data_IF_497109447468
#
_entry.id   IF_497109447468
#
_cell.length_a   1.000
_cell.length_b   1.000
_cell.length_c   1.000
_cell.angle_alpha   90.00
_cell.angle_beta   90.00
_cell.angle_gamma   90.00
#
_symmetry.space_group_name_H-M   'P 1'
#
loop_
_entity.id
_entity.type
_entity.pdbx_description
1 polymer ?
#
# COMPACT_ATOMS: atom_id res chain seq x y z
N UNK A 1 19.43 -0.63 25.75
CA UNK A 1 19.22 -0.77 24.45
C UNK A 1 18.95 0.74 23.32
N UNK A 2 17.85 1.52 23.39
CA UNK A 2 17.30 2.74 23.01
C UNK A 2 18.25 3.28 23.22
N UNK A 3 19.02 4.00 24.39
CA UNK A 3 19.46 5.02 24.67
C UNK A 3 21.13 4.83 24.36
N UNK A 4 21.49 3.81 23.75
CA UNK A 4 22.72 2.89 23.82
C UNK A 4 22.36 3.50 22.08
N UNK A 5 21.32 3.05 21.09
CA UNK A 5 21.44 3.39 19.68
C UNK A 5 21.40 4.67 19.87
N UNK A 6 20.57 5.71 20.40
CA UNK A 6 20.65 6.92 20.38
C UNK A 6 21.78 8.05 20.47
N UNK A 7 22.70 6.98 21.34
CA UNK A 7 23.47 8.44 21.84
C UNK A 7 23.40 8.94 23.07
N UNK A 8 22.13 9.29 23.16
CA UNK A 8 21.26 10.24 24.47
C UNK A 8 20.86 9.17 25.53
N UNK A 9 20.22 9.95 26.26
CA UNK A 9 19.45 9.59 27.75
C UNK A 9 17.95 9.15 27.12
N UNK A 10 17.30 8.48 26.62
CA UNK A 10 16.04 7.75 26.20
C UNK A 10 14.97 8.06 27.26
N UNK A 11 13.88 8.34 27.82
CA UNK A 11 12.62 8.13 28.41
C UNK A 11 11.36 7.45 27.73
N UNK A 12 11.01 6.22 28.37
CA UNK A 12 9.54 6.02 27.55
C UNK A 12 8.86 6.67 28.60
N UNK A 13 7.37 7.08 28.25
CA UNK A 13 6.33 7.46 28.95
C UNK A 13 5.22 6.47 28.48
N UNK A 14 4.32 6.30 29.16
CA UNK A 14 3.01 5.94 29.17
C UNK A 14 2.13 6.94 29.31
N UNK A 15 1.32 7.43 28.93
CA UNK A 15 0.59 8.38 29.42
C UNK A 15 -1.03 7.61 30.00
N UNK A 16 -1.44 8.03 31.12
CA UNK A 16 -2.21 8.03 31.79
C UNK A 16 -3.34 8.91 31.67
N UNK A 17 -3.28 10.12 31.63
CA UNK A 17 -4.00 11.19 31.54
C UNK A 17 -3.37 12.48 30.94
N UNK A 18 -4.35 13.33 30.48
CA UNK A 18 -4.36 14.73 30.19
C UNK A 18 -4.01 14.56 28.22
N UNK A 19 -3.43 15.70 27.55
CA UNK A 19 -3.34 15.67 26.37
C UNK A 19 -2.34 14.69 25.91
N UNK A 20 -1.24 13.99 26.36
CA UNK A 20 -0.28 13.51 25.72
C UNK A 20 -1.44 11.98 25.97
N UNK A 21 -1.99 11.20 26.84
CA UNK A 21 -3.11 10.09 26.92
C UNK A 21 -4.16 10.41 25.45
N UNK A 22 -4.31 11.51 25.22
CA UNK A 22 -5.53 11.94 24.03
C UNK A 22 -4.82 11.74 22.61
N UNK A 23 -3.52 12.01 22.80
CA UNK A 23 -2.73 11.84 21.60
C UNK A 23 -2.76 10.42 20.97
N UNK A 24 -2.16 9.46 22.04
CA UNK A 24 -2.00 8.48 21.83
C UNK A 24 -3.78 7.60 21.34
N UNK A 25 -4.37 7.76 21.73
CA UNK A 25 -5.56 7.30 21.94
C UNK A 25 -6.21 7.53 20.27
N UNK A 26 -6.54 8.89 19.80
CA UNK A 26 -6.11 9.32 18.79
C UNK A 26 -5.17 8.49 17.54
N UNK A 27 -4.39 8.70 17.58
CA UNK A 27 -3.18 7.64 17.43
C UNK A 27 -3.81 6.11 16.86
N UNK A 28 -4.22 5.61 17.96
CA UNK A 28 -4.47 4.19 18.15
C UNK A 28 -5.97 3.75 17.43
N UNK A 29 -7.18 5.08 17.45
CA UNK A 29 -8.29 5.12 16.90
C UNK A 29 -8.03 5.36 15.37
N UNK A 30 -7.21 5.99 14.62
CA UNK A 30 -6.42 6.42 13.50
C UNK A 30 -6.31 5.07 12.76
N UNK A 31 -5.32 4.45 13.78
CA UNK A 31 -5.02 3.18 13.32
C UNK A 31 -5.80 1.98 12.91
N UNK A 32 -6.49 1.88 14.02
CA UNK A 32 -7.86 1.01 13.92
C UNK A 32 -8.60 1.64 12.66
N UNK A 33 -9.28 2.67 12.55
CA UNK A 33 -9.69 3.09 11.08
C UNK A 33 -9.31 2.83 9.71
N UNK A 34 -7.87 2.78 10.05
CA UNK A 34 -6.82 2.74 8.58
C UNK A 34 -6.67 1.18 8.50
N UNK A 35 -6.84 0.45 9.20
CA UNK A 35 -6.87 -1.17 9.76
C UNK A 35 -8.31 -1.17 9.10
N UNK A 36 -9.55 -1.34 9.53
CA UNK A 36 -10.76 -1.47 8.58
C UNK A 36 -10.84 -0.90 7.43
N UNK A 37 -10.26 0.24 6.77
CA UNK A 37 -10.73 0.04 5.47
C UNK A 37 -9.78 -0.59 5.22
N UNK A 38 -8.47 -0.58 5.53
CA UNK A 38 -7.56 -2.12 4.66
C UNK A 38 -7.84 -3.18 4.58
N UNK A 39 -8.92 -3.98 5.34
CA UNK A 39 -9.70 -5.07 5.28
C UNK A 39 -10.35 -5.15 4.21
N UNK A 40 -11.50 -4.03 4.08
CA UNK A 40 -12.34 -4.00 3.31
C UNK A 40 -12.03 -3.43 1.74
N UNK A 41 -11.15 -3.04 1.56
CA UNK A 41 -10.63 -3.00 0.99
C UNK A 41 -10.06 -4.20 -0.17
N UNK A 42 -9.59 -4.69 0.86
CA UNK A 42 -9.04 -6.00 0.44
C UNK A 42 -9.61 -7.54 0.49
N UNK A 43 -10.93 -7.20 0.91
CA UNK A 43 -11.79 -8.28 0.36
C UNK A 43 -12.01 -8.01 -0.66
N UNK A 44 -12.44 -6.48 -1.27
CA UNK A 44 -12.90 -6.48 -2.75
C UNK A 44 -11.94 -6.29 -3.58
N UNK A 45 -10.65 -6.16 -3.41
CA UNK A 45 -9.61 -6.83 -4.63
C UNK A 45 -9.64 -8.26 -4.76
N UNK A 46 -9.83 -9.33 -3.36
CA UNK A 46 -9.60 -10.88 -3.58
C UNK A 46 -10.92 -11.31 -4.57
N UNK A 47 -11.97 -10.57 -4.80
CA UNK A 47 -13.36 -10.87 -5.29
C UNK A 47 -13.03 -10.75 -6.74
N UNK A 48 -12.42 -9.29 -7.07
CA UNK A 48 -12.21 -9.21 -8.61
C UNK A 48 -10.99 -9.65 -9.21
N UNK A 49 -10.00 -10.03 -8.01
CA UNK A 49 -9.15 -10.97 -8.45
C UNK A 49 -9.56 -12.32 -9.14
N UNK A 50 -10.66 -13.13 -7.93
CA UNK A 50 -11.45 -13.95 -8.49
C UNK A 50 -12.09 -14.06 -9.73
N UNK A 51 -12.62 -12.74 -9.97
CA UNK A 51 -13.79 -13.22 -11.51
C UNK A 51 -12.64 -12.77 -12.59
N UNK A 52 -11.40 -12.06 -12.24
CA UNK A 52 -10.36 -11.82 -13.07
C UNK A 52 -10.17 -13.32 -13.90
N UNK A 53 -9.41 -13.99 -12.64
CA UNK A 53 -9.50 -15.64 -12.99
C UNK A 53 -10.71 -16.54 -13.40
N UNK A 54 -11.52 -16.36 -13.21
CA UNK A 54 -12.95 -17.29 -14.26
C UNK A 54 -12.75 -16.77 -15.59
N UNK A 55 -13.13 -15.60 -15.64
CA UNK A 55 -12.94 -14.42 -16.89
C UNK A 55 -12.13 -14.88 -18.12
N UNK A 56 -10.93 -14.68 -17.33
CA UNK A 56 -9.68 -15.41 -18.60
C UNK A 56 -9.31 -17.20 -18.09
N UNK A 57 -9.86 -17.81 -17.47
CA UNK A 57 -9.95 -19.19 -17.43
C UNK A 57 -8.82 -19.61 -16.91
N UNK A 58 -7.96 -18.54 -15.85
CA UNK A 58 -6.50 -19.10 -15.28
C UNK A 58 -6.83 -19.76 -14.23
N UNK A 59 -5.86 -20.92 -13.48
CA UNK A 59 -5.77 -21.90 -13.02
C UNK A 59 -6.17 -21.51 -11.16
N UNK A 60 -5.61 -20.43 -10.83
CA UNK A 60 -5.55 -19.42 -9.93
C UNK A 60 -5.70 -17.55 -9.74
N UNK A 61 -6.54 -16.94 -8.93
CA UNK A 61 -6.37 -15.40 -9.19
C UNK A 61 -4.99 -15.11 -9.05
N UNK A 62 -4.49 -14.11 -9.83
CA UNK A 62 -3.14 -13.71 -10.30
C UNK A 62 -3.05 -12.73 -8.63
N UNK A 63 -1.50 -13.14 -8.52
CA UNK A 63 -1.10 -12.35 -6.93
C UNK A 63 -0.65 -11.03 -7.28
N UNK A 64 -0.29 -11.00 -9.42
CA UNK A 64 0.64 -9.92 -9.74
C UNK A 64 -0.04 -9.64 -11.16
N UNK A 65 -0.05 -8.19 -11.46
CA UNK A 65 -0.68 -7.52 -12.88
C UNK A 65 0.55 -6.64 -13.15
N UNK A 66 0.77 -6.84 -14.05
CA UNK A 66 1.76 -5.43 -14.41
C UNK A 66 0.88 -5.34 -15.97
N UNK A 67 0.64 -3.68 -16.15
CA UNK A 67 -0.26 -2.90 -17.00
C UNK A 67 1.01 -2.12 -17.82
N UNK A 68 1.15 -2.36 -19.06
CA UNK A 68 2.11 -1.37 -19.76
C UNK A 68 1.21 -0.53 -20.63
N UNK A 69 1.36 0.43 -20.33
CA UNK A 69 0.89 2.06 -21.40
C UNK A 69 1.55 2.36 -22.76
N UNK A 70 1.99 2.53 -23.72
CA UNK A 70 2.86 3.15 -24.76
C UNK A 70 2.25 4.10 -24.97
N UNK A 71 2.55 5.30 -24.72
CA UNK A 71 1.89 6.93 -25.09
C UNK A 71 3.30 6.87 -25.97
N UNK A 72 2.32 7.29 -27.09
CA UNK A 72 2.93 8.25 -28.40
C UNK A 72 2.73 9.32 -28.64
N UNK A 73 3.33 10.08 -28.37
CA UNK A 73 3.59 11.50 -28.12
C UNK A 73 3.84 11.77 -29.68
N UNK A 74 3.05 12.62 -30.69
CA UNK A 74 3.62 12.52 -32.32
C UNK A 74 5.11 13.00 -32.59
N UNK A 75 6.17 11.87 -32.79
CA UNK A 75 7.37 11.60 -33.61
C UNK A 75 8.59 12.12 -32.64
N UNK A 76 8.92 12.04 -31.46
CA UNK A 76 9.74 12.53 -30.54
C UNK A 76 10.06 12.21 -29.31
N UNK A 77 8.95 11.39 -28.41
CA UNK A 77 9.50 10.92 -27.72
C UNK A 77 8.39 10.10 -26.92
N UNK A 78 8.54 8.83 -27.20
CA UNK A 78 7.48 7.71 -26.99
C UNK A 78 8.25 7.61 -25.48
N UNK A 79 6.98 7.16 -24.51
CA UNK A 79 7.28 7.04 -22.91
C UNK A 79 5.78 5.65 -22.65
N UNK A 80 6.64 4.74 -22.63
CA UNK A 80 6.50 3.26 -21.91
C UNK A 80 5.78 3.96 -20.08
N UNK A 81 4.70 3.67 -19.78
CA UNK A 81 4.83 3.56 -18.58
C UNK A 81 4.49 2.07 -18.43
N UNK A 82 4.98 1.31 -16.81
CA UNK A 82 4.33 0.42 -16.20
C UNK A 82 3.84 0.16 -14.77
N UNK A 83 2.55 -0.03 -14.64
CA UNK A 83 1.99 0.42 -13.32
C UNK A 83 1.91 -1.18 -12.70
N UNK A 84 1.79 -1.62 -11.83
CA UNK A 84 1.89 -3.04 -10.86
C UNK A 84 0.85 -2.98 -10.29
N UNK A 85 0.29 -3.84 -9.75
CA UNK A 85 -1.23 -4.22 -8.62
C UNK A 85 -1.03 -5.76 -8.47
N UNK A 86 -1.35 -5.69 -7.18
CA UNK A 86 -1.42 -7.23 -6.52
C UNK A 86 -2.82 -7.11 -5.83
N UNK A 87 -2.31 -7.94 -4.71
CA UNK A 87 -4.22 -9.01 -3.60
C UNK A 87 -3.96 -7.43 -2.92
N UNK A 88 -3.12 -6.78 -2.50
CA UNK A 88 -3.06 -5.28 -1.48
C UNK A 88 -3.86 -4.08 -2.92
N UNK A 89 -3.72 -4.36 -3.83
CA UNK A 89 -4.04 -3.65 -4.62
C UNK A 89 -2.44 -2.67 -5.72
N UNK A 90 -2.81 -1.28 -5.73
CA UNK A 90 -1.32 -0.79 -6.34
C UNK A 90 -0.59 -0.44 -5.54
N UNK A 91 1.08 -1.05 -6.43
CA UNK A 91 2.46 -1.39 -5.87
C UNK A 91 3.32 -0.26 -6.23
N UNK A 92 3.14 0.89 -5.82
CA UNK A 92 3.41 2.32 -6.65
C UNK A 92 5.18 2.21 -6.45
N UNK A 93 5.83 1.65 -5.46
CA UNK A 93 7.04 1.61 -5.54
C UNK A 93 7.61 0.69 -6.68
N UNK A 94 6.92 0.01 -7.59
CA UNK A 94 7.48 -1.22 -8.32
C UNK A 94 6.98 -0.61 -9.59
N UNK A 95 6.80 0.75 -9.85
CA UNK A 95 6.04 1.00 -11.33
C UNK A 95 7.51 1.99 -11.62
N UNK A 96 7.15 1.34 -13.33
CA UNK A 96 8.46 2.21 -14.18
C UNK A 96 7.94 3.04 -15.00
N UNK A 97 9.07 3.84 -15.56
CA UNK A 97 9.13 5.10 -16.54
C UNK A 97 9.98 4.17 -17.90
N UNK A 98 9.61 4.03 -19.22
CA UNK A 98 10.71 3.53 -20.36
C UNK A 98 10.61 4.49 -20.86
N UNK A 99 12.16 4.97 -21.43
CA UNK A 99 12.11 6.35 -22.02
C UNK A 99 12.64 5.94 -23.19
#
# INVERSE_FOLDING_TARGET
ALSTRAGCKVTISVPQRGEKKDLTDNALQNAREALGRRLAETSTQARLLAGFAETFGLSKPPVRIEVYDNSHIMGTNAVGAMVVAGPEGFVKNQYRKFN
#
